data_IF_212085593918
#
_entry.id   IF_212085593918
#
_cell.length_a   1.000
_cell.length_b   1.000
_cell.length_c   1.000
_cell.angle_alpha   90.00
_cell.angle_beta   90.00
_cell.angle_gamma   90.00
#
_symmetry.space_group_name_H-M   'P 1'
#
loop_
_entity.id
_entity.type
_entity.pdbx_description
1 polymer ?
#
# COMPACT_ATOMS: atom_id res chain seq x y z
N UNK A 1 -42.76 17.72 -5.73
CA UNK A 1 -41.61 17.14 -6.11
C UNK A 1 -40.92 16.20 -4.58
N UNK A 2 -41.48 16.60 -3.76
CA UNK A 2 -41.74 15.57 -2.70
C UNK A 2 -41.79 14.11 -2.64
N UNK A 3 -42.55 13.54 -3.59
CA UNK A 3 -43.08 12.55 -3.38
C UNK A 3 -41.78 11.42 -4.29
N UNK A 4 -40.48 12.07 -4.75
CA UNK A 4 -39.29 11.36 -4.79
C UNK A 4 -38.70 11.36 -3.99
N UNK A 5 -38.26 12.42 -3.11
CA UNK A 5 -37.59 12.33 -1.87
C UNK A 5 -38.44 11.05 -0.81
N UNK A 6 -39.32 10.73 -1.03
CA UNK A 6 -39.82 9.71 -0.20
C UNK A 6 -39.44 8.26 -0.36
N UNK A 7 -39.73 8.00 -1.52
CA UNK A 7 -39.73 6.97 -2.62
C UNK A 7 -38.17 6.42 -2.84
N UNK A 8 -37.13 7.24 -2.33
CA UNK A 8 -35.85 7.51 -2.60
C UNK A 8 -35.56 6.85 -1.14
N UNK A 9 -35.86 7.67 0.14
CA UNK A 9 -35.53 7.18 1.37
C UNK A 9 -36.38 5.77 1.77
N UNK A 10 -37.14 5.24 1.56
CA UNK A 10 -38.00 4.01 1.01
C UNK A 10 -37.26 3.32 0.72
N UNK A 11 -36.10 3.37 -0.78
CA UNK A 11 -35.59 2.41 -0.99
C UNK A 11 -34.51 2.25 -0.56
N UNK A 12 -33.55 3.21 0.27
CA UNK A 12 -32.64 3.14 0.91
C UNK A 12 -32.42 2.57 2.23
N UNK A 13 -33.54 3.06 3.21
CA UNK A 13 -34.21 2.15 4.30
C UNK A 13 -33.94 0.53 4.01
N UNK A 14 -34.23 0.33 2.77
CA UNK A 14 -34.28 -1.29 2.31
C UNK A 14 -32.95 -1.92 1.81
N UNK A 15 -32.05 -1.20 1.92
CA UNK A 15 -30.67 -1.74 1.96
C UNK A 15 -29.59 -2.50 2.79
N UNK A 16 -29.48 -3.41 2.57
CA UNK A 16 -28.55 -4.20 3.40
C UNK A 16 -26.98 -3.85 3.63
N UNK A 17 -27.11 -2.78 3.79
CA UNK A 17 -25.66 -2.17 3.97
C UNK A 17 -24.77 -3.12 4.44
N UNK A 18 -24.88 -3.61 5.33
CA UNK A 18 -23.67 -4.84 5.54
C UNK A 18 -23.44 -5.89 4.75
N UNK A 19 -25.07 -6.40 4.12
CA UNK A 19 -24.19 -7.55 3.02
C UNK A 19 -23.58 -6.87 1.89
N UNK A 20 -24.15 -5.65 1.74
CA UNK A 20 -23.32 -5.16 0.40
C UNK A 20 -21.59 -4.79 1.10
N UNK A 21 -21.49 -4.41 2.11
CA UNK A 21 -19.97 -4.25 3.08
C UNK A 21 -19.44 -5.60 2.86
N UNK A 22 -20.27 -6.79 2.96
CA UNK A 22 -19.19 -8.03 3.10
C UNK A 22 -18.51 -8.09 1.51
N UNK A 23 -19.75 -7.64 0.76
CA UNK A 23 -19.23 -8.43 -0.75
C UNK A 23 -18.29 -6.84 -1.13
N UNK A 24 -18.09 -6.20 -0.79
CA UNK A 24 -17.30 -4.85 -1.11
C UNK A 24 -16.14 -5.75 -0.50
N UNK A 25 -15.56 -5.91 0.98
CA UNK A 25 -14.47 -6.23 1.62
C UNK A 25 -14.20 -7.95 0.02
N UNK A 26 -15.06 -8.64 0.01
CA UNK A 26 -14.66 -9.94 -0.97
C UNK A 26 -14.55 -9.60 -2.16
N UNK A 27 -14.46 -8.77 -2.79
CA UNK A 27 -14.51 -7.77 -4.20
C UNK A 27 -12.58 -7.36 -3.94
N UNK A 28 -12.74 -6.18 -3.34
CA UNK A 28 -11.56 -5.51 -2.82
C UNK A 28 -10.48 -6.82 -2.92
N UNK A 29 -10.81 -8.04 -1.59
CA UNK A 29 -9.62 -8.72 -1.24
C UNK A 29 -9.27 -9.76 -2.22
N UNK A 30 -9.90 -10.09 -3.16
CA UNK A 30 -9.83 -10.98 -4.44
C UNK A 30 -9.16 -10.20 -5.44
N UNK A 31 -9.30 -8.93 -6.27
CA UNK A 31 -8.39 -7.82 -6.90
C UNK A 31 -7.18 -7.95 -6.26
N UNK A 32 -7.09 -7.47 -4.41
CA UNK A 32 -6.11 -7.07 -3.77
C UNK A 32 -4.66 -8.34 -4.14
N UNK A 33 -5.07 -9.66 -3.85
CA UNK A 33 -4.52 -10.80 -4.16
C UNK A 33 -4.07 -10.79 -5.47
N UNK A 34 -4.64 -10.46 -6.51
CA UNK A 34 -4.62 -11.11 -7.91
C UNK A 34 -3.43 -9.52 -7.86
N UNK A 35 -3.19 -7.76 -7.46
CA UNK A 35 -2.61 -7.05 -7.69
C UNK A 35 -1.00 -7.66 -7.13
N UNK A 36 -1.30 -7.69 -5.82
CA UNK A 36 0.57 -8.33 -5.17
C UNK A 36 0.80 -9.58 -5.87
N UNK A 37 -0.17 -10.50 -6.62
CA UNK A 37 0.60 -11.39 -7.59
C UNK A 37 1.44 -10.86 -8.47
N UNK A 38 0.75 -9.76 -8.96
CA UNK A 38 1.82 -9.22 -10.27
C UNK A 38 2.43 -8.38 -10.33
N UNK A 39 2.15 -7.27 -9.19
CA UNK A 39 3.26 -6.59 -8.63
C UNK A 39 4.10 -7.14 -8.08
N UNK A 40 4.01 -8.04 -6.62
CA UNK A 40 5.26 -8.95 -6.26
C UNK A 40 6.34 -9.10 -7.34
N UNK A 41 6.03 -10.21 -8.69
CA UNK A 41 6.54 -10.57 -9.20
C UNK A 41 7.43 -9.95 -10.11
N UNK A 42 6.78 -8.64 -10.77
CA UNK A 42 6.97 -7.59 -11.25
C UNK A 42 8.24 -6.74 -10.97
N UNK A 43 8.23 -6.70 -9.42
CA UNK A 43 9.26 -5.81 -9.23
C UNK A 43 11.02 -6.43 -9.48
N UNK A 44 11.02 -7.67 -9.19
CA UNK A 44 12.67 -7.70 -9.55
C UNK A 44 13.35 -8.26 -10.86
N UNK A 45 11.79 -8.66 -12.00
CA UNK A 45 11.69 -8.66 -13.37
C UNK A 45 12.38 -7.42 -14.19
N UNK A 46 11.73 -6.30 -13.53
CA UNK A 46 11.69 -5.14 -14.26
C UNK A 46 13.36 -4.59 -13.91
N UNK A 47 13.91 -4.54 -13.12
CA UNK A 47 15.07 -3.96 -12.96
C UNK A 47 16.13 -5.27 -13.65
N UNK A 48 15.79 -6.28 -13.95
CA UNK A 48 16.85 -7.76 -14.49
C UNK A 48 16.57 -7.59 -15.85
N UNK A 49 15.33 -6.65 -16.68
CA UNK A 49 15.26 -6.40 -17.64
C UNK A 49 15.74 -5.70 -17.95
N UNK A 50 15.81 -4.46 -17.22
CA UNK A 50 16.01 -2.90 -17.64
C UNK A 50 17.72 -3.14 -17.52
N UNK A 51 18.36 -4.18 -16.57
CA UNK A 51 19.93 -3.88 -16.86
C UNK A 51 20.51 -4.53 -17.87
N UNK A 52 19.79 -5.97 -18.49
CA UNK A 52 19.87 -7.17 -19.22
C UNK A 52 19.79 -5.74 -20.98
N UNK A 53 18.80 -4.97 -20.87
CA UNK A 53 18.45 -4.22 -22.04
C UNK A 53 19.62 -2.81 -22.38
N UNK A 54 20.39 -1.94 -21.10
CA UNK A 54 20.85 -0.98 -21.04
C UNK A 54 22.57 -1.39 -20.79
N UNK A 55 22.63 -2.56 -20.49
CA UNK A 55 24.00 -3.40 -20.25
C UNK A 55 24.82 -2.90 -18.99
N UNK A 56 24.18 -2.57 -18.09
CA UNK A 56 24.61 -1.44 -16.65
C UNK A 56 23.57 -1.72 -15.57
N UNK A 57 24.08 -1.80 -14.58
CA UNK A 57 23.17 -1.67 -13.53
C UNK A 57 22.24 -0.47 -12.90
N UNK A 58 22.88 0.50 -13.26
CA UNK A 58 22.41 1.61 -13.17
C UNK A 58 20.47 1.70 -13.67
N UNK A 59 20.55 1.08 -14.54
CA UNK A 59 19.24 1.14 -15.47
C UNK A 59 18.36 -0.27 -14.34
N UNK A 60 18.77 -0.93 -13.71
CA UNK A 60 18.00 -1.37 -12.58
C UNK A 60 17.04 -0.73 -11.60
N UNK A 61 17.96 -0.24 -11.07
CA UNK A 61 17.81 1.38 -10.36
C UNK A 61 16.55 2.21 -10.36
N UNK A 62 16.70 2.65 -11.98
CA UNK A 62 16.17 3.45 -12.66
C UNK A 62 14.55 2.99 -13.00
N UNK A 63 14.77 1.71 -13.23
CA UNK A 63 13.16 0.81 -13.15
C UNK A 63 12.72 1.10 -12.00
N UNK A 64 13.53 0.34 -11.17
CA UNK A 64 12.45 0.45 -9.98
C UNK A 64 11.74 2.32 -9.46
N UNK A 65 12.81 3.12 -9.47
CA UNK A 65 12.29 4.67 -8.98
C UNK A 65 11.43 4.90 -10.40
N UNK A 66 11.04 4.84 -11.30
CA UNK A 66 9.93 4.99 -12.33
C UNK A 66 8.68 4.28 -11.93
N UNK A 67 8.88 3.23 -11.08
CA UNK A 67 7.72 2.05 -10.45
C UNK A 67 7.10 3.37 -9.46
N UNK A 68 8.02 3.28 -8.69
CA UNK A 68 7.47 4.72 -7.51
C UNK A 68 6.85 5.86 -7.55
N UNK A 69 7.85 6.48 -8.50
CA UNK A 69 7.53 8.02 -9.14
C UNK A 69 6.17 7.48 -9.93
N UNK A 70 5.66 6.13 -10.47
CA UNK A 70 4.57 6.23 -10.94
C UNK A 70 3.36 6.12 -9.94
N UNK A 71 3.75 5.43 -8.71
CA UNK A 71 3.15 5.42 -7.72
C UNK A 71 2.34 6.49 -7.01
N UNK A 72 3.23 7.43 -6.70
CA UNK A 72 3.40 8.32 -6.23
C UNK A 72 2.40 9.91 -7.43
N UNK A 73 2.55 9.68 -8.71
CA UNK A 73 1.64 10.03 -9.86
C UNK A 73 0.70 10.09 -9.86
N UNK A 74 0.26 9.00 -9.64
CA UNK A 74 -0.91 7.95 -9.89
C UNK A 74 -1.60 8.61 -8.13
N UNK A 75 -1.37 8.90 -7.03
CA UNK A 75 -2.43 9.07 -6.04
C UNK A 75 -3.41 9.75 -6.10
N UNK A 76 -2.66 11.45 -5.93
CA UNK A 76 -3.73 12.76 -6.02
C UNK A 76 -4.87 12.03 -7.56
N UNK A 77 -4.21 12.12 -8.91
CA UNK A 77 -5.29 11.68 -10.07
C UNK A 77 -6.27 10.44 -9.42
N UNK A 78 -5.90 8.98 -9.23
CA UNK A 78 -6.87 8.94 -8.70
C UNK A 78 -7.90 8.84 -7.60
N UNK A 79 -7.33 9.54 -6.51
CA UNK A 79 -7.98 10.64 -5.38
C UNK A 79 -9.03 11.04 -6.44
N UNK A 80 -8.60 12.06 -7.19
CA UNK A 80 -9.74 12.69 -7.96
C UNK A 80 -10.91 12.04 -9.13
N UNK A 81 -10.31 11.16 -9.20
CA UNK A 81 -11.33 10.01 -9.85
C UNK A 81 -12.86 9.22 -9.28
N UNK A 82 -11.85 9.30 -8.09
CA UNK A 82 -12.53 9.17 -6.85
C UNK A 82 -13.96 10.15 -6.00
N UNK A 83 -13.59 10.76 -6.33
CA UNK A 83 -14.16 11.73 -5.78
C UNK A 83 -15.54 12.05 -6.75
N UNK A 84 -15.19 12.22 -8.00
CA UNK A 84 -16.06 12.71 -9.50
C UNK A 84 -16.59 11.18 -9.72
N UNK A 85 -16.19 10.14 -9.56
CA UNK A 85 -16.85 8.59 -10.42
C UNK A 85 -17.08 7.91 -8.85
N UNK A 86 -16.54 7.74 -8.39
CA UNK A 86 -16.37 6.34 -6.98
C UNK A 86 -14.99 5.38 -7.51
N UNK A 87 -15.69 4.52 -6.40
CA UNK A 87 -14.19 4.22 -6.37
C UNK A 87 -13.89 2.58 -7.14
N UNK A 88 -14.97 2.07 -7.79
CA UNK A 88 -14.79 1.57 -8.72
C UNK A 88 -13.80 2.08 -10.26
N UNK A 89 -14.01 3.23 -10.41
CA UNK A 89 -13.54 4.12 -11.81
C UNK A 89 -12.67 4.09 -11.38
N UNK A 90 -12.17 4.91 -10.40
CA UNK A 90 -10.47 5.26 -9.78
C UNK A 90 -9.62 3.71 -9.94
N UNK A 91 -10.15 2.54 -9.29
CA UNK A 91 -9.39 1.62 -9.21
C UNK A 91 -8.99 0.81 -10.35
N UNK A 92 -10.45 0.68 -11.35
CA UNK A 92 -10.52 -0.25 -12.15
C UNK A 92 -9.52 0.49 -13.35
N UNK A 93 -9.39 1.77 -13.44
CA UNK A 93 -8.63 2.95 -14.26
C UNK A 93 -7.16 2.24 -13.76
N UNK A 94 -6.95 2.50 -12.39
CA UNK A 94 -5.77 2.36 -12.16
C UNK A 94 -4.99 1.31 -12.45
N UNK A 95 -5.60 -0.20 -12.17
CA UNK A 95 -5.26 -1.36 -12.68
C UNK A 95 -4.86 -1.66 -13.91
N UNK A 96 -6.13 -0.85 -14.64
CA UNK A 96 -6.04 -0.92 -16.11
C UNK A 96 -4.91 -0.44 -16.96
N UNK A 97 -4.59 0.63 -16.24
CA UNK A 97 -2.91 1.83 -16.97
C UNK A 97 -1.90 0.48 -16.48
N UNK A 98 -2.20 -0.34 -15.47
CA UNK A 98 -1.06 -0.70 -14.94
C UNK A 98 -1.25 -2.31 -15.72
N UNK A 99 -2.13 -2.60 -16.02
CA UNK A 99 -1.62 -3.94 -17.21
C UNK A 99 -1.31 -3.69 -18.41
N UNK A 100 -1.68 -2.33 -18.73
CA UNK A 100 -0.54 -1.32 -20.07
C UNK A 100 0.35 -1.49 -19.78
N UNK A 101 1.35 -1.39 -18.83
CA UNK A 101 2.26 -0.71 -18.07
C UNK A 101 3.20 -2.04 -18.28
N UNK A 102 2.36 -2.77 -17.68
CA UNK A 102 3.07 -4.85 -17.89
C UNK A 102 3.39 -5.14 -19.23
N UNK A 103 2.50 -4.88 -20.64
CA UNK A 103 2.65 -4.95 -21.63
C UNK A 103 3.34 -4.13 -21.93
N UNK A 104 3.99 -3.05 -22.09
CA UNK A 104 4.69 -2.14 -22.60
C UNK A 104 6.59 -2.59 -21.99
N UNK A 105 6.48 -2.93 -20.88
CA UNK A 105 7.27 -3.83 -20.36
C UNK A 105 7.87 -5.34 -21.80
N UNK A 106 7.24 -5.68 -21.33
CA UNK A 106 7.12 -7.08 -22.76
C UNK A 106 7.50 -6.60 -23.99
N UNK A 107 6.99 -5.19 -24.30
CA UNK A 107 7.60 -4.97 -25.25
C UNK A 107 8.96 -4.13 -25.90
N UNK A 108 9.12 -3.92 -24.41
CA UNK A 108 10.24 -3.06 -23.95
C UNK A 108 11.76 -4.34 -24.06
N UNK A 109 11.14 -5.26 -23.09
CA UNK A 109 12.08 -6.70 -23.38
C UNK A 109 12.29 -7.25 -24.97
N UNK A 110 11.36 -7.44 -25.62
CA UNK A 110 11.19 -8.04 -26.82
C UNK A 110 12.06 -7.07 -27.87
N UNK A 111 11.55 -5.96 -27.68
CA UNK A 111 12.84 -4.76 -29.11
C UNK A 111 13.90 -4.40 -27.98
N UNK A 112 14.32 -4.42 -27.34
CA UNK A 112 15.41 -4.08 -26.46
C UNK A 112 15.43 -2.51 -26.59
N UNK A 113 14.00 -1.63 -26.00
CA UNK A 113 14.21 -0.18 -26.15
C UNK A 113 13.38 -0.34 -24.44
N UNK A 114 14.89 0.45 -24.05
CA UNK A 114 14.77 1.03 -22.54
C UNK A 114 13.34 2.10 -22.10
N UNK A 115 12.91 2.90 -23.12
CA UNK A 115 11.92 4.10 -22.91
C UNK A 115 10.76 3.17 -22.61
N UNK A 116 10.71 2.27 -23.39
CA UNK A 116 9.29 0.86 -23.10
C UNK A 116 9.19 0.38 -21.50
N UNK A 117 10.53 -0.36 -20.98
CA UNK A 117 10.78 -0.79 -19.85
C UNK A 117 10.80 0.69 -18.69
N UNK A 118 11.01 1.61 -18.81
CA UNK A 118 10.71 2.82 -18.02
C UNK A 118 9.25 3.33 -18.05
N UNK A 119 8.51 3.48 -19.22
CA UNK A 119 7.52 3.74 -18.92
C UNK A 119 6.18 2.82 -19.04
N UNK A 120 6.27 1.47 -18.87
CA UNK A 120 5.96 0.54 -18.08
C UNK A 120 6.32 0.17 -16.90
N UNK A 121 6.99 0.46 -16.08
CA UNK A 121 7.56 0.29 -14.85
C UNK A 121 6.38 1.45 -14.22
N UNK A 122 6.80 2.73 -14.64
CA UNK A 122 6.12 3.85 -14.40
C UNK A 122 4.25 3.53 -14.23
N UNK A 123 4.32 3.47 -15.35
CA UNK A 123 2.57 2.69 -15.29
C UNK A 123 1.96 1.37 -14.62
N UNK A 124 3.30 0.39 -14.07
CA UNK A 124 2.81 -0.75 -12.79
C UNK A 124 2.45 -0.01 -11.96
N UNK A 125 3.36 1.22 -11.51
CA UNK A 125 3.44 2.07 -10.29
C UNK A 125 2.14 2.34 -10.14
N UNK A 126 0.86 3.05 -11.10
CA UNK A 126 -0.24 3.05 -10.97
C UNK A 126 -1.44 2.18 -10.42
N UNK A 127 -0.86 0.90 -10.56
CA UNK A 127 -1.26 -0.32 -10.07
C UNK A 127 -1.11 -0.46 -8.80
N UNK A 128 0.07 0.06 -7.88
CA UNK A 128 0.86 -0.25 -7.00
C UNK A 128 -0.22 0.78 -5.68
N UNK A 129 -0.33 1.87 -6.73
CA UNK A 129 -1.29 3.18 -6.23
C UNK A 129 -2.90 2.74 -5.95
N UNK A 130 -3.81 2.21 -6.79
CA UNK A 130 -4.64 1.73 -6.93
C UNK A 130 -4.72 0.48 -5.80
N UNK A 131 -4.19 -0.14 -6.02
CA UNK A 131 -3.79 -1.08 -4.62
C UNK A 131 -3.68 -0.53 -3.25
N UNK A 132 -3.27 0.10 -2.92
CA UNK A 132 -3.05 0.91 -1.80
C UNK A 132 -4.45 1.74 -1.26
N UNK A 133 -5.03 2.56 -1.98
CA UNK A 133 -6.62 2.91 -2.58
C UNK A 133 -7.35 1.89 -2.20
N UNK A 134 -7.60 0.84 -2.62
CA UNK A 134 -8.21 -0.51 -2.49
C UNK A 134 -8.46 -0.61 -0.98
N UNK A 135 -7.56 -0.71 -0.17
CA UNK A 135 -7.83 -0.98 1.60
C UNK A 135 -8.80 0.26 2.05
N UNK A 136 -8.34 1.43 1.60
CA UNK A 136 -9.54 2.39 2.13
C UNK A 136 -11.15 2.46 1.79
N UNK A 137 -11.38 2.04 0.64
CA UNK A 137 -12.76 1.45 -0.23
C UNK A 137 -13.17 0.28 0.60
N UNK A 138 -12.58 -0.26 1.09
CA UNK A 138 -13.08 -1.45 2.34
C UNK A 138 -13.45 -0.53 3.35
N UNK A 139 -13.02 0.53 4.10
CA UNK A 139 -13.76 1.08 4.73
C UNK A 139 -14.99 2.15 4.71
N UNK A 140 -15.35 2.29 3.66
CA UNK A 140 -16.08 3.61 3.25
C UNK A 140 -17.90 3.45 4.09
N UNK A 141 -17.96 2.08 4.18
CA UNK A 141 -19.10 1.49 4.54
C UNK A 141 -18.89 0.83 5.42
N UNK A 142 -17.92 0.64 6.50
CA UNK A 142 -17.55 -0.04 7.93
C UNK A 142 -18.38 0.95 8.52
N UNK A 143 -19.04 0.12 9.91
CA UNK A 143 -18.88 0.42 10.91
C UNK A 143 -17.64 1.25 11.65
N UNK A 144 -18.09 2.42 12.35
CA UNK A 144 -16.37 2.94 12.96
C UNK A 144 -15.70 2.13 13.54
N UNK A 145 -15.99 1.10 14.81
CA UNK A 145 -15.93 -0.17 15.23
C UNK A 145 -15.06 -1.12 14.56
N UNK A 146 -15.83 -1.26 13.52
CA UNK A 146 -14.66 -2.24 12.25
C UNK A 146 -14.29 -2.02 11.29
N UNK A 147 -13.58 -0.74 11.14
CA UNK A 147 -12.78 -0.02 10.26
C UNK A 147 -12.19 -0.19 10.15
N UNK A 148 -11.28 -0.48 11.35
CA UNK A 148 -9.69 -1.48 11.36
C UNK A 148 -9.41 -3.00 10.88
N UNK A 149 -10.61 -3.50 10.91
CA UNK A 149 -10.92 -4.50 10.30
C UNK A 149 -11.02 -4.95 8.96
N UNK A 150 -11.78 -4.29 8.73
CA UNK A 150 -12.38 -3.94 7.01
C UNK A 150 -11.11 -3.53 6.01
N UNK A 151 -10.09 -3.22 6.49
CA UNK A 151 -9.32 -2.61 5.94
C UNK A 151 -8.33 -3.59 6.13
N UNK A 152 -7.85 -4.00 6.95
CA UNK A 152 -6.94 -5.38 7.14
C UNK A 152 -7.56 -6.58 6.63
N UNK A 153 -8.30 -6.53 5.95
CA UNK A 153 -8.66 -8.21 5.64
C UNK A 153 -8.25 -8.17 4.02
N UNK A 154 -8.32 -6.69 3.65
CA UNK A 154 -8.25 -6.19 2.21
C UNK A 154 -6.52 -6.46 2.06
N UNK A 155 -6.37 -5.88 2.91
CA UNK A 155 -4.35 -5.66 3.51
C UNK A 155 -3.60 -7.47 3.50
N UNK A 156 -4.81 -7.94 4.30
CA UNK A 156 -3.81 -9.01 4.29
C UNK A 156 -4.24 -9.86 3.17
N UNK A 157 -5.01 -9.83 1.90
CA UNK A 157 -5.18 -10.19 0.56
C UNK A 157 -3.82 -10.29 -0.13
N UNK A 158 -2.76 -9.16 0.57
CA UNK A 158 -1.88 -8.97 -0.59
C UNK A 158 -0.51 -9.70 -0.13
N UNK A 159 -0.89 -10.95 1.07
CA UNK A 159 -0.26 -11.66 1.67
C UNK A 159 0.24 -13.03 -0.11
N UNK A 160 -1.14 -13.15 -0.54
CA UNK A 160 -0.95 -14.21 -1.19
C UNK A 160 -0.23 -14.13 -2.62
N UNK A 161 -0.60 -12.42 -3.07
CA UNK A 161 0.78 -11.86 -4.21
C UNK A 161 1.86 -11.66 -3.62
N UNK A 162 2.34 -11.51 -1.84
CA UNK A 162 3.57 -11.44 -2.25
C UNK A 162 4.25 -13.00 -1.81
N UNK A 163 3.46 -14.35 -1.55
CA UNK A 163 4.04 -15.44 -1.42
C UNK A 163 4.24 -15.80 -2.85
N UNK A 164 2.96 -15.64 -3.91
CA UNK A 164 3.10 -16.67 -4.80
C UNK A 164 3.60 -15.76 -5.99
N UNK A 165 3.81 -14.03 -5.89
CA UNK A 165 3.95 -13.60 -6.87
C UNK A 165 5.85 -14.17 -7.31
N UNK A 166 7.06 -14.02 -6.36
CA UNK A 166 8.38 -14.65 -6.36
C UNK A 166 8.71 -16.26 -6.97
N UNK A 167 7.43 -17.13 -6.35
CA UNK A 167 7.44 -18.16 -6.16
C UNK A 167 7.14 -18.63 -7.90
N UNK A 168 6.12 -17.43 -8.68
CA UNK A 168 5.60 -18.31 -10.26
C UNK A 168 7.05 -17.70 -11.10
N UNK A 169 8.14 -16.40 -10.97
CA UNK A 169 9.42 -16.09 -11.52
C UNK A 169 9.59 -17.61 -12.53
N UNK A 170 9.70 -18.63 -12.16
CA UNK A 170 10.30 -19.56 -12.90
C UNK A 170 8.86 -20.29 -13.93
N UNK A 171 7.89 -20.69 -13.08
CA UNK A 171 7.11 -20.92 -14.22
C UNK A 171 6.27 -19.57 -15.49
N UNK A 172 6.60 -18.70 -15.13
CA UNK A 172 5.83 -17.22 -15.74
C UNK A 172 7.12 -17.65 -16.70
N UNK A 173 8.67 -17.47 -16.41
CA UNK A 173 9.51 -17.31 -17.89
C UNK A 173 9.31 -18.85 -18.66
N UNK A 174 9.14 -19.59 -18.07
CA UNK A 174 8.53 -20.79 -19.06
C UNK A 174 7.32 -20.68 -19.76
N UNK A 175 6.62 -20.27 -19.26
CA UNK A 175 4.97 -19.47 -19.85
C UNK A 175 6.08 -18.68 -21.17
N UNK A 176 6.46 -17.66 -20.76
CA UNK A 176 6.97 -16.72 -21.57
C UNK A 176 7.42 -17.02 -22.85
N UNK A 177 8.59 -17.97 -22.47
CA UNK A 177 9.23 -18.94 -24.01
C UNK A 177 8.66 -19.80 -24.53
N UNK A 178 7.89 -20.50 -24.05
CA UNK A 178 6.41 -21.02 -25.03
C UNK A 178 5.88 -20.46 -25.61
N UNK A 179 5.56 -18.98 -25.64
CA UNK A 179 5.12 -18.46 -26.53
C UNK A 179 5.98 -17.51 -27.39
N UNK A 180 7.15 -17.82 -27.47
CA UNK A 180 8.12 -16.60 -27.91
C UNK A 180 8.33 -15.71 -27.42
N UNK A 181 8.37 -15.35 -26.28
CA UNK A 181 9.03 -14.49 -25.56
C UNK A 181 10.44 -14.39 -24.94
N UNK A 182 10.66 -13.54 -24.67
CA UNK A 182 12.44 -14.09 -23.39
C UNK A 182 11.34 -14.20 -22.54
N UNK A 183 12.48 -14.87 -21.32
CA UNK A 183 11.87 -15.33 -20.15
C UNK A 183 11.88 -14.63 -19.23
N UNK A 184 12.59 -13.35 -18.96
CA UNK A 184 12.41 -12.45 -18.44
C UNK A 184 11.18 -11.75 -18.20
N UNK A 185 10.38 -11.62 -19.53
CA UNK A 185 9.45 -11.17 -19.56
C UNK A 185 8.00 -11.88 -19.17
N UNK A 186 7.92 -13.12 -18.43
CA UNK A 186 7.39 -13.72 -18.41
C UNK A 186 6.51 -13.43 -16.75
N UNK A 187 6.96 -12.41 -15.95
CA UNK A 187 6.52 -12.18 -14.93
C UNK A 187 5.48 -11.08 -15.29
N UNK A 188 5.62 -10.22 -16.21
CA UNK A 188 5.29 -9.10 -16.73
C UNK A 188 3.87 -9.85 -17.44
N UNK A 189 4.10 -11.25 -18.24
CA UNK A 189 3.34 -11.56 -18.96
C UNK A 189 2.04 -11.97 -18.26
N UNK A 190 2.60 -12.57 -16.83
CA UNK A 190 1.83 -12.64 -15.53
C UNK A 190 0.85 -11.60 -15.14
N UNK A 191 1.56 -10.29 -14.86
CA UNK A 191 1.58 -9.12 -14.23
C UNK A 191 0.34 -8.36 -14.95
N UNK A 192 0.49 -8.61 -16.40
CA UNK A 192 -0.59 -7.72 -17.31
C UNK A 192 -1.81 -8.51 -17.33
N UNK A 193 -2.32 -10.16 -16.96
CA UNK A 193 -3.08 -11.25 -16.62
C UNK A 193 -3.65 -10.72 -15.42
N UNK A 194 -3.03 -10.59 -14.58
CA UNK A 194 -3.66 -10.65 -13.43
C UNK A 194 -4.53 -9.65 -12.96
N UNK A 195 -3.32 -8.22 -13.17
CA UNK A 195 -3.59 -7.25 -13.30
C UNK A 195 -5.20 -6.58 -14.59
N UNK A 196 -5.25 -6.90 -15.45
CA UNK A 196 -6.37 -7.57 -16.38
C UNK A 196 -7.76 -7.67 -15.40
N UNK A 197 -7.34 -9.30 -14.64
CA UNK A 197 -8.41 -9.82 -14.60
C UNK A 197 -8.39 -9.20 -12.99
N UNK A 198 -7.62 -8.40 -12.40
CA UNK A 198 -8.36 -7.77 -10.94
C UNK A 198 -9.66 -6.38 -11.57
N UNK A 199 -9.18 -5.55 -12.71
CA UNK A 199 -9.93 -4.69 -13.02
C UNK A 199 -10.92 -5.15 -13.48
N UNK A 200 -11.25 -6.33 -13.69
CA UNK A 200 -12.57 -7.33 -14.20
C UNK A 200 -13.42 -7.27 -13.10
N UNK A 201 -12.97 -8.28 -11.97
CA UNK A 201 -13.28 -7.97 -10.70
C UNK A 201 -13.99 -6.98 -10.20
N UNK A 202 -12.93 -5.85 -10.28
CA UNK A 202 -14.02 -4.74 -9.59
C UNK A 202 -15.15 -4.21 -10.22
N UNK A 203 -15.14 -4.45 -11.10
CA UNK A 203 -16.33 -4.16 -12.19
C UNK A 203 -17.54 -4.48 -11.80
N UNK A 204 -17.43 -5.54 -10.89
CA UNK A 204 -18.29 -6.02 -9.52
C UNK A 204 -18.67 -5.30 -8.57
N UNK A 205 -17.47 -4.36 -8.23
CA UNK A 205 -18.35 -3.24 -6.88
C UNK A 205 -19.27 -2.37 -7.41
N UNK A 206 -20.24 -3.02 -6.83
CA UNK A 206 -21.76 -2.44 -7.35
C UNK A 206 -22.31 -2.93 -5.94
N UNK A 207 -22.87 -1.91 -5.23
CA UNK A 207 -23.21 -0.11 -5.97
C UNK A 207 -21.71 0.03 -5.73
N UNK A 208 -21.05 1.44 -6.03
CA UNK A 208 -19.74 1.75 -5.43
C UNK A 208 -19.82 2.19 -4.01
N UNK A 209 -18.92 1.61 -2.88
CA UNK A 209 -19.01 1.65 -1.69
C UNK A 209 -19.04 3.55 -1.41
N UNK A 210 -17.86 4.10 -1.88
CA UNK A 210 -17.86 5.63 -1.89
C UNK A 210 -18.98 6.55 -2.17
N UNK A 211 -19.68 6.53 -3.30
CA UNK A 211 -21.04 6.86 -3.47
C UNK A 211 -22.38 6.72 -2.83
N UNK A 212 -22.42 5.30 -2.37
CA UNK A 212 -23.39 4.75 -1.07
C UNK A 212 -23.25 5.61 -0.27
N UNK A 213 -22.12 4.88 0.73
CA UNK A 213 -21.35 5.80 1.96
C UNK A 213 -22.33 7.78 1.78
N UNK A 214 -21.33 8.37 0.56
CA UNK A 214 -21.94 9.64 0.73
C UNK A 214 -22.85 10.37 0.25
N UNK A 215 -24.33 8.68 -0.07
CA UNK A 215 -25.50 9.30 -0.22
C UNK A 215 -26.16 8.93 0.90
N UNK A 216 -25.89 7.64 1.78
CA UNK A 216 -26.02 8.04 2.99
C UNK A 216 -26.08 8.94 4.25
N UNK A 217 -24.91 9.46 4.14
CA UNK A 217 -24.71 10.77 4.51
C UNK A 217 -25.14 11.89 4.50
N UNK A 218 -25.51 12.13 3.48
CA UNK A 218 -26.82 13.16 2.85
C UNK A 218 -28.41 12.94 3.09
N UNK A 219 -28.51 11.11 3.21
CA UNK A 219 -29.83 10.83 4.02
C UNK A 219 -30.03 11.13 5.66
N UNK A 220 -28.56 11.16 6.56
CA UNK A 220 -28.78 11.23 7.53
C UNK A 220 -28.87 12.71 7.92
N UNK A 221 -28.37 13.71 7.18
CA UNK A 221 -28.03 15.04 7.70
C UNK A 221 -26.59 15.68 7.80
N UNK A 222 -25.68 14.35 7.38
CA UNK A 222 -24.16 14.77 7.90
C UNK A 222 -23.78 15.03 7.05
N UNK A 223 -24.14 15.19 5.66
CA UNK A 223 -23.62 16.04 4.54
C UNK A 223 -24.47 16.96 3.80
N UNK A 224 -24.04 18.05 3.20
CA UNK A 224 -24.95 18.90 2.46
C UNK A 224 -25.23 17.91 0.81
N UNK A 225 -26.60 18.23 0.43
CA UNK A 225 -26.43 17.52 -0.86
C UNK A 225 -25.99 18.52 -1.92
N UNK A 226 -25.34 18.33 -2.84
CA UNK A 226 -24.76 19.23 -3.61
C UNK A 226 -22.81 19.67 -3.59
N UNK A 227 -22.56 19.42 -2.21
CA UNK A 227 -21.36 20.11 -1.99
C UNK A 227 -20.22 19.05 -2.84
N UNK A 228 -19.39 19.57 -3.67
CA UNK A 228 -17.91 19.07 -4.13
C UNK A 228 -17.28 18.37 -3.73
N UNK A 229 -16.60 17.56 -3.23
CA UNK A 229 -15.60 17.79 -2.45
C UNK A 229 -14.42 17.64 -3.10
N UNK A 230 -13.39 18.33 -2.57
CA UNK A 230 -12.02 19.06 -2.98
C UNK A 230 -10.82 18.31 -2.62
N UNK A 231 -9.68 18.29 -3.08
CA UNK A 231 -8.22 17.59 -2.57
C UNK A 231 -8.13 18.82 -1.02
N UNK A 232 -8.48 20.22 -1.56
CA UNK A 232 -7.91 21.32 -0.64
C UNK A 232 -8.72 21.50 0.67
N UNK A 233 -10.05 20.90 0.54
CA UNK A 233 -11.13 20.51 2.05
C UNK A 233 -10.04 19.50 2.70
N UNK A 234 -10.16 18.38 1.90
CA UNK A 234 -9.11 17.01 2.88
C UNK A 234 -7.97 17.46 2.97
N UNK A 235 -6.96 18.11 2.54
CA UNK A 235 -5.68 18.93 3.30
C UNK A 235 -5.95 19.99 4.05
N UNK A 236 -6.91 20.98 4.09
CA UNK A 236 -7.39 21.50 5.70
C UNK A 236 -7.90 21.04 6.42
N UNK A 237 -8.80 19.65 6.10
CA UNK A 237 -8.79 19.12 7.21
C UNK A 237 -7.90 18.58 8.34
N UNK A 238 -6.81 17.19 7.31
CA UNK A 238 -5.52 16.81 7.79
C UNK A 238 -5.14 18.08 8.71
N UNK A 239 -4.63 19.15 8.09
CA UNK A 239 -4.10 20.65 9.08
C UNK A 239 -4.88 20.83 10.62
N UNK A 240 -6.27 20.44 10.62
CA UNK A 240 -6.84 20.69 11.43
C UNK A 240 -7.44 20.02 12.47
N UNK A 241 -6.98 18.61 12.14
CA UNK A 241 -7.77 17.85 13.33
C UNK A 241 -6.31 16.87 13.51
N UNK A 242 -5.71 16.93 15.04
CA UNK A 242 -4.94 16.09 15.47
C UNK A 242 -4.66 14.88 15.56
N UNK A 243 -5.91 14.37 15.23
CA UNK A 243 -5.56 12.53 14.74
C UNK A 243 -5.21 12.32 12.81
N UNK A 244 -6.27 13.04 12.49
CA UNK A 244 -5.75 12.64 11.17
C UNK A 244 -4.03 12.99 10.81
N UNK A 245 -3.53 14.29 11.34
CA UNK A 245 -2.46 14.40 11.67
C UNK A 245 -1.28 13.75 11.96
N UNK A 246 -1.98 12.68 13.08
CA UNK A 246 -0.87 11.52 13.62
C UNK A 246 -1.36 10.48 12.50
N UNK A 247 -2.41 10.35 12.10
CA UNK A 247 -2.58 9.08 11.02
C UNK A 247 -1.33 9.22 10.07
N UNK A 248 -1.86 10.47 9.12
CA UNK A 248 -0.79 10.58 8.01
C UNK A 248 0.77 10.48 8.62
N UNK A 249 1.49 10.82 9.48
CA UNK A 249 2.65 10.71 10.15
C UNK A 249 3.19 9.67 10.27
N UNK A 250 2.12 8.80 10.38
CA UNK A 250 2.24 7.29 10.84
C UNK A 250 2.48 6.57 9.95
N UNK A 251 2.05 6.61 8.72
CA UNK A 251 1.95 6.07 7.71
C UNK A 251 3.38 6.65 7.02
N UNK A 252 3.76 7.80 7.21
CA UNK A 252 4.69 8.12 6.20
C UNK A 252 6.21 7.90 6.70
N UNK A 253 5.98 7.99 8.16
CA UNK A 253 7.33 7.72 8.96
C UNK A 253 7.40 6.34 9.00
N UNK A 254 6.08 5.48 9.18
CA UNK A 254 6.10 3.97 9.40
C UNK A 254 7.07 3.67 7.90
N UNK A 255 6.24 4.00 7.05
CA UNK A 255 7.29 3.49 5.61
C UNK A 255 8.37 3.94 5.04
N UNK A 256 8.95 4.88 5.81
CA UNK A 256 10.70 5.51 5.38
C UNK A 256 10.94 4.40 6.43
N UNK A 257 10.91 4.54 7.59
CA UNK A 257 11.53 3.69 8.64
C UNK A 257 11.46 1.95 8.09
N UNK A 258 10.65 1.26 7.22
CA UNK A 258 10.63 0.29 6.60
C UNK A 258 11.67 -0.05 5.06
N UNK A 259 11.04 0.89 4.75
CA UNK A 259 11.88 1.00 3.24
C UNK A 259 13.46 1.10 3.49
N UNK A 260 14.01 2.19 4.57
CA UNK A 260 15.47 2.27 4.76
C UNK A 260 16.20 1.08 5.26
N UNK A 261 15.70 0.48 5.83
CA UNK A 261 15.47 -1.19 6.56
C UNK A 261 16.00 -1.95 5.80
N UNK A 262 14.73 -2.45 4.68
CA UNK A 262 14.59 -3.14 4.03
C UNK A 262 15.08 -3.25 2.86
N UNK A 263 15.58 -2.20 1.98
CA UNK A 263 16.13 -2.17 1.03
C UNK A 263 17.71 -2.50 0.97
N UNK A 264 18.55 -1.71 2.15
CA UNK A 264 19.71 -2.38 2.63
C UNK A 264 19.91 -3.53 2.67
N UNK A 265 19.01 -4.26 3.58
CA UNK A 265 19.18 -5.84 4.11
C UNK A 265 19.74 -6.64 3.24
N UNK A 266 19.61 -6.80 1.99
CA UNK A 266 19.75 -7.96 0.66
C UNK A 266 20.97 -7.22 0.64
N UNK A 267 22.15 -5.94 0.60
CA UNK A 267 22.67 -5.47 -0.05
C UNK A 267 23.98 -5.41 1.20
N UNK A 268 24.09 -6.16 2.38
CA UNK A 268 24.10 -6.26 3.73
C UNK A 268 25.16 -7.63 3.83
N UNK A 269 23.52 -8.42 3.49
CA UNK A 269 23.62 -9.72 3.37
C UNK A 269 24.54 -10.45 2.27
N UNK A 270 24.81 -9.69 1.52
CA UNK A 270 25.73 -10.16 -0.32
C UNK A 270 26.92 -9.60 0.37
N UNK A 271 27.21 -8.68 0.85
CA UNK A 271 28.65 -8.13 1.27
C UNK A 271 29.62 -9.83 2.24
N UNK A 272 28.71 -10.12 2.53
CA UNK A 272 28.97 -11.35 3.31
C UNK A 272 29.08 -13.01 2.52
N UNK A 273 28.68 -12.64 1.48
CA UNK A 273 28.60 -14.12 0.19
C UNK A 273 27.17 -14.96 0.81
N UNK A 274 26.63 -14.09 1.54
CA UNK A 274 25.06 -15.23 1.99
C UNK A 274 24.07 -15.11 0.17
N UNK A 275 24.17 -16.90 0.47
CA UNK A 275 23.06 -17.27 -0.53
C UNK A 275 21.83 -16.19 -0.90
N UNK A 276 21.86 -15.93 -1.89
CA UNK A 276 20.56 -15.85 -2.41
C UNK A 276 19.44 -16.13 -2.01
N UNK A 277 19.37 -17.48 -2.04
CA UNK A 277 18.25 -17.94 -1.70
C UNK A 277 17.44 -17.67 -0.04
N UNK A 278 18.91 -17.34 0.77
CA UNK A 278 18.26 -17.33 2.08
C UNK A 278 18.10 -15.44 2.19
N UNK A 279 18.66 -15.05 1.34
CA UNK A 279 18.49 -13.76 1.40
C UNK A 279 16.72 -13.52 0.79
N UNK A 280 16.34 -14.06 0.07
CA UNK A 280 14.87 -13.95 -0.26
C UNK A 280 14.03 -14.61 0.22
N UNK A 281 14.51 -15.52 1.52
CA UNK A 281 13.89 -16.19 2.63
C UNK A 281 13.68 -15.13 3.63
N UNK A 282 14.68 -14.51 4.00
CA UNK A 282 14.52 -12.79 4.87
C UNK A 282 13.22 -12.07 4.56
N UNK A 283 13.52 -11.74 3.43
CA UNK A 283 12.67 -10.91 2.21
C UNK A 283 11.35 -11.37 2.56
N UNK A 284 11.20 -12.57 2.70
CA UNK A 284 9.59 -13.41 2.57
C UNK A 284 9.47 -13.34 3.95
N UNK A 285 10.07 -13.52 4.93
CA UNK A 285 9.55 -13.49 6.32
C UNK A 285 8.88 -11.87 6.52
N UNK A 286 10.07 -10.63 6.14
CA UNK A 286 10.08 -9.44 6.09
C UNK A 286 8.46 -9.22 5.61
N UNK A 287 8.02 -10.06 4.58
CA UNK A 287 6.66 -9.96 4.00
C UNK A 287 5.82 -10.29 4.59
N UNK A 288 5.53 -11.44 5.40
CA UNK A 288 4.94 -12.11 6.55
C UNK A 288 4.85 -11.45 7.14
N UNK A 289 5.59 -10.38 7.84
CA UNK A 289 5.45 -10.03 9.25
C UNK A 289 4.23 -8.60 8.55
N UNK A 290 4.28 -7.43 7.67
CA UNK A 290 3.76 -6.97 6.47
C UNK A 290 2.42 -6.87 6.44
N UNK A 291 1.91 -7.91 6.34
CA UNK A 291 0.42 -8.70 5.53
C UNK A 291 -0.05 -10.26 6.49
N UNK A 292 0.64 -10.65 7.45
CA UNK A 292 0.15 -12.34 7.78
C UNK A 292 -0.46 -11.70 8.87
N UNK A 293 -0.70 -11.08 9.49
CA UNK A 293 -0.60 -10.61 10.85
C UNK A 293 -1.79 -9.57 11.07
N UNK A 294 -1.92 -8.79 9.89
CA UNK A 294 -2.58 -7.34 9.02
C UNK A 294 -3.80 -7.77 9.91
N UNK A 295 -4.65 -9.14 10.08
CA UNK A 295 -6.10 -8.89 10.22
C UNK A 295 -6.58 -9.09 12.14
N UNK A 296 -5.06 -9.42 12.75
CA UNK A 296 -5.22 -9.31 14.08
C UNK A 296 -4.86 -8.05 14.93
N UNK A 297 -4.05 -7.02 13.91
CA UNK A 297 -4.02 -5.74 13.77
C UNK A 297 -4.61 -4.86 14.20
N UNK A 298 -5.78 -4.88 12.95
CA UNK A 298 -6.98 -4.71 12.42
C UNK A 298 -8.36 -4.62 13.44
N UNK A 299 -8.05 -6.09 14.53
CA UNK A 299 -8.85 -6.48 15.20
C UNK A 299 -8.22 -5.55 16.35
N UNK A 300 -7.10 -5.58 16.73
CA UNK A 300 -6.70 -4.55 18.09
C UNK A 300 -6.79 -2.98 17.72
N UNK A 301 -6.70 -2.59 16.65
CA UNK A 301 -6.88 -1.21 16.59
C UNK A 301 -8.15 -0.89 16.68
N UNK A 302 -9.70 -1.50 16.19
CA UNK A 302 -10.48 -1.74 16.87
C UNK A 302 -11.57 -1.66 18.06
N UNK A 303 -10.60 -2.33 18.78
CA UNK A 303 -10.57 -3.02 20.27
C UNK A 303 -10.23 -2.17 21.32
N UNK A 304 -8.64 -2.34 21.43
CA UNK A 304 -7.88 -2.12 21.94
C UNK A 304 -7.71 0.08 22.01
N UNK A 305 -8.05 0.01 19.90
CA UNK A 305 -7.77 1.84 19.87
C UNK A 305 -7.03 2.38 18.97
N UNK A 306 -6.91 2.96 18.34
CA UNK A 306 -5.80 3.20 16.78
C UNK A 306 -4.53 3.29 17.86
N UNK A 307 -4.40 4.49 18.64
CA UNK A 307 -3.33 4.90 19.75
C UNK A 307 -2.54 3.62 20.44
N UNK A 308 -3.11 3.42 20.82
CA UNK A 308 -2.41 1.27 21.77
C UNK A 308 -1.52 0.90 20.81
N UNK A 309 -2.07 0.73 19.27
CA UNK A 309 -1.44 -0.21 18.33
C UNK A 309 -0.64 0.76 17.84
N UNK A 310 -0.41 2.28 17.46
CA UNK A 310 0.34 3.01 16.86
C UNK A 310 1.72 3.10 18.01
N UNK A 311 1.36 2.80 18.94
CA UNK A 311 2.61 2.99 19.93
C UNK A 311 3.22 1.88 20.00
N UNK A 312 2.15 0.58 19.94
CA UNK A 312 3.00 -1.49 19.62
C UNK A 312 3.95 -0.91 18.61
N UNK A 313 3.36 -0.62 17.50
CA UNK A 313 3.96 -0.08 16.50
C UNK A 313 5.49 0.76 16.60
N UNK A 314 5.61 1.70 17.10
CA UNK A 314 6.67 2.32 17.55
C UNK A 314 7.68 1.65 18.49
N UNK A 315 6.89 0.51 18.73
CA UNK A 315 8.14 -0.08 20.26
C UNK A 315 8.61 -1.32 19.25
N UNK A 316 7.78 -2.01 18.29
CA UNK A 316 8.71 -3.01 17.81
C UNK A 316 8.93 -2.55 16.48
N UNK A 317 9.01 -1.23 15.80
CA UNK A 317 9.70 -0.56 15.10
C UNK A 317 11.42 -0.23 15.64
N UNK A 318 11.33 -0.10 17.26
CA UNK A 318 12.43 0.50 18.12
C UNK A 318 13.90 -0.41 18.19
N UNK A 319 12.61 -2.17 18.83
CA UNK A 319 13.42 -3.57 18.81
C UNK A 319 13.71 -4.25 17.11
N UNK A 320 12.83 -4.11 16.33
CA UNK A 320 13.57 -4.23 14.91
C UNK A 320 14.80 -3.34 14.58
N UNK A 321 14.73 -2.17 14.58
CA UNK A 321 15.38 -1.19 14.36
C UNK A 321 16.96 -1.51 14.61
N UNK A 322 16.84 -2.52 16.40
CA UNK A 322 18.21 -2.09 17.08
C UNK A 322 18.66 -3.43 16.99
N UNK A 323 17.71 -4.58 16.45
CA UNK A 323 18.26 -6.14 16.27
C UNK A 323 19.22 -6.33 15.42
N UNK A 324 18.08 -5.20 13.87
CA UNK A 324 19.13 -5.34 12.76
C UNK A 324 20.44 -4.61 13.18
N UNK A 325 20.82 -3.32 13.61
CA UNK A 325 21.89 -3.14 13.69
C UNK A 325 22.96 -3.94 14.55
N UNK A 326 22.45 -4.93 15.29
CA UNK A 326 23.36 -5.77 16.25
C UNK A 326 23.95 -6.68 15.89
N UNK A 327 23.04 -7.24 14.91
CA UNK A 327 22.71 -8.84 14.14
C UNK A 327 23.89 -8.81 13.28
N UNK A 328 24.61 -9.95 12.94
CA UNK A 328 25.55 -10.52 12.31
C UNK A 328 25.37 -10.56 10.68
N UNK A 329 25.80 -10.10 9.61
CA UNK A 329 25.12 -9.91 8.38
C UNK A 329 24.65 -11.04 7.87
N UNK A 330 25.53 -12.71 7.90
CA UNK A 330 25.75 -13.58 8.41
C UNK A 330 24.47 -14.08 8.76
N UNK A 331 24.12 -14.00 10.27
CA UNK A 331 23.13 -14.34 11.16
C UNK A 331 21.38 -14.24 10.35
N UNK A 332 21.08 -15.00 9.38
CA UNK A 332 20.01 -15.10 8.64
C UNK A 332 18.61 -15.25 9.50
N UNK A 333 18.66 -16.06 10.82
CA UNK A 333 17.60 -16.36 11.69
C UNK A 333 17.30 -14.72 12.51
N UNK A 334 18.58 -14.07 12.95
CA UNK A 334 18.65 -12.57 13.45
C UNK A 334 17.93 -11.85 12.86
N UNK A 335 18.54 -11.64 11.32
CA UNK A 335 18.09 -10.90 10.61
C UNK A 335 16.42 -11.03 10.07
N UNK A 336 16.19 -12.27 10.05
CA UNK A 336 14.61 -12.73 9.52
C UNK A 336 13.90 -12.17 10.50
N UNK A 337 14.27 -12.09 12.10
CA UNK A 337 13.42 -11.68 12.78
C UNK A 337 13.43 -10.55 13.46
N UNK A 338 14.51 -9.44 12.96
CA UNK A 338 14.41 -8.42 12.81
C UNK A 338 13.68 -8.00 11.73
N UNK A 339 13.43 -8.23 10.55
CA UNK A 339 13.01 -7.81 9.34
C UNK A 339 11.27 -8.39 9.85
N UNK A 340 10.80 -9.09 10.13
CA UNK A 340 9.69 -9.69 10.63
C UNK A 340 8.94 -8.52 11.35
N UNK A 341 9.63 -8.20 12.28
CA UNK A 341 9.26 -7.06 13.28
C UNK A 341 9.25 -5.66 12.17
N UNK A 342 10.26 -5.79 11.61
CA UNK A 342 9.94 -3.99 10.62
C UNK A 342 8.78 -4.14 10.08
N UNK A 343 8.42 -5.93 9.31
CA UNK A 343 7.24 -5.73 8.97
C UNK A 343 5.87 -5.36 9.77
N UNK A 344 6.00 -6.05 10.69
CA UNK A 344 4.64 -6.06 11.54
C UNK A 344 4.53 -4.94 12.11
N UNK A 345 5.41 -3.81 12.72
CA UNK A 345 6.15 -2.43 12.87
C UNK A 345 5.20 -1.42 12.23
N UNK A 346 5.37 -1.97 10.52
CA UNK A 346 4.72 -1.39 9.48
C UNK A 346 3.04 -1.40 9.30
N UNK A 347 2.74 -2.71 9.43
CA UNK A 347 1.61 -3.04 9.32
C UNK A 347 0.67 -2.22 10.62
N UNK A 348 1.05 -1.98 12.30
CA UNK A 348 0.58 -1.11 12.66
C UNK A 348 0.39 0.02 12.41
N UNK A 349 1.27 0.89 11.84
CA UNK A 349 1.21 1.89 11.60
C UNK A 349 0.48 2.43 10.21
N UNK A 350 0.34 1.40 9.44
CA UNK A 350 -0.35 1.65 8.18
C UNK A 350 -2.01 1.42 8.64
N UNK A 351 -2.13 0.52 9.26
CA UNK A 351 -3.84 -0.06 9.61
C UNK A 351 -4.26 0.94 10.64
N UNK A 352 -3.43 1.20 11.87
CA UNK A 352 -3.78 2.10 12.56
C UNK A 352 -4.10 3.56 12.39
N UNK A 353 -2.64 4.21 11.45
CA UNK A 353 -2.67 5.46 11.31
C UNK A 353 -3.68 5.81 10.12
N UNK A 354 -4.05 4.24 9.10
CA UNK A 354 -5.19 4.47 7.90
C UNK A 354 -6.54 4.76 8.28
N UNK A 355 -6.76 4.03 9.14
CA UNK A 355 -8.08 4.42 10.24
C UNK A 355 -7.70 5.64 10.95
N UNK A 356 -7.69 6.17 11.60
CA UNK A 356 -7.30 7.49 12.60
C UNK A 356 -7.23 8.57 11.32
N UNK A 357 -6.78 8.42 10.22
CA UNK A 357 -6.79 9.39 9.21
C UNK A 357 -8.14 9.65 8.53
N UNK A 358 -8.97 8.87 8.66
CA UNK A 358 -10.51 8.88 8.50
C UNK A 358 -11.43 8.70 9.15
N UNK A 359 -10.83 9.08 10.29
CA UNK A 359 -12.11 8.98 11.04
C UNK A 359 -13.12 9.60 11.73
N UNK A 360 -12.25 10.96 11.56
CA UNK A 360 -13.14 12.58 11.72
C UNK A 360 -13.25 13.18 10.28
N UNK A 361 -13.47 12.22 9.42
CA UNK A 361 -13.59 13.13 7.75
C UNK A 361 -14.52 12.73 7.16
N UNK A 362 -14.98 13.65 6.94
CA UNK A 362 -16.64 13.69 5.79
C UNK A 362 -16.35 12.57 5.29
N UNK A 363 -17.49 12.02 4.63
CA UNK A 363 -17.38 10.70 3.63
C UNK A 363 -16.98 11.05 2.38
N UNK A 364 -17.39 12.21 2.40
CA UNK A 364 -17.31 13.08 0.75
C UNK A 364 -15.64 13.68 0.61
N UNK A 365 -15.11 14.02 1.87
CA UNK A 365 -13.86 14.39 2.05
C UNK A 365 -12.30 13.13 1.85
N UNK A 366 -13.10 12.16 2.24
CA UNK A 366 -11.99 10.65 2.60
C UNK A 366 -11.22 10.26 1.28
N UNK A 367 -11.15 10.39 0.11
CA UNK A 367 -10.86 9.76 -0.92
C UNK A 367 -9.40 11.41 -1.03
N UNK A 368 -9.73 12.86 -1.15
CA UNK A 368 -8.73 13.50 -0.99
C UNK A 368 -7.58 13.38 0.17
N UNK A 369 -8.31 13.42 1.60
CA UNK A 369 -7.60 12.95 2.17
C UNK A 369 -6.22 11.49 2.13
N UNK A 370 -6.85 10.44 1.88
CA UNK A 370 -6.05 9.56 1.52
C UNK A 370 -5.32 9.35 0.18
N UNK A 371 -5.56 10.10 -0.84
CA UNK A 371 -4.72 10.35 -1.54
C UNK A 371 -3.52 11.27 -1.51
N UNK A 372 -3.30 12.08 -0.57
CA UNK A 372 -2.38 12.89 0.18
C UNK A 372 -1.59 11.74 0.68
N UNK A 373 -2.60 10.93 1.57
CA UNK A 373 -1.32 9.89 2.23
C UNK A 373 -0.56 8.91 1.70
N UNK A 374 -1.63 8.68 0.72
CA UNK A 374 -0.71 7.49 -0.44
C UNK A 374 0.78 8.32 -0.91
N UNK A 375 0.41 9.27 -1.56
CA UNK A 375 1.25 10.50 -1.67
C UNK A 375 2.63 10.75 -0.99
N UNK A 376 2.74 10.88 -0.05
CA UNK A 376 3.09 11.14 1.52
C UNK A 376 4.20 10.08 1.50
N UNK A 377 3.46 8.98 1.58
CA UNK A 377 3.91 8.03 1.85
C UNK A 377 5.04 7.09 0.68
N UNK A 378 4.73 7.45 -0.83
CA UNK A 378 5.52 7.06 -1.11
C UNK A 378 6.61 8.20 -1.18
N UNK A 379 6.37 9.34 -0.95
CA UNK A 379 7.67 10.51 -0.50
C UNK A 379 8.59 10.00 -0.02
N UNK A 380 7.84 9.65 1.25
CA UNK A 380 8.43 9.29 2.32
C UNK A 380 9.36 7.86 2.12
N UNK A 381 8.91 6.98 1.62
CA UNK A 381 9.61 5.84 1.05
C UNK A 381 10.81 6.03 0.02
N UNK A 382 10.42 6.80 -1.22
CA UNK A 382 11.78 7.34 -2.07
C UNK A 382 12.97 8.46 -1.04
N UNK A 383 12.66 8.77 -0.47
CA UNK A 383 13.09 9.79 0.85
C UNK A 383 14.10 8.82 2.00
N UNK A 384 13.35 8.01 2.19
CA UNK A 384 14.07 7.02 3.10
C UNK A 384 14.93 6.06 2.37
N UNK A 385 14.55 5.71 1.26
CA UNK A 385 15.40 4.74 0.29
C UNK A 385 16.79 5.57 -0.24
N UNK A 386 16.91 6.76 -0.26
CA UNK A 386 17.97 7.27 -0.95
C UNK A 386 18.99 8.02 0.61
N UNK A 387 18.04 7.88 1.34
CA UNK A 387 18.91 7.93 2.99
C UNK A 387 19.63 7.13 3.37
N UNK A 388 19.12 5.76 3.04
CA UNK A 388 19.51 4.64 3.26
C UNK A 388 20.87 4.09 2.16
N UNK A 389 20.80 4.53 1.15
CA UNK A 389 21.94 4.28 0.41
C UNK A 389 23.15 5.06 0.21
N UNK A 390 22.91 6.15 0.88
CA UNK A 390 23.70 7.69 1.01
C UNK A 390 24.62 7.02 2.34
N UNK A 391 23.80 6.17 3.34
CA UNK A 391 24.30 6.20 5.07
C UNK A 391 24.80 4.57 4.77
N UNK A 392 24.90 3.55 4.25
CA UNK A 392 25.59 2.58 3.61
C UNK A 392 27.16 3.11 3.21
N UNK A 393 26.68 3.46 1.81
CA UNK A 393 28.23 4.17 1.39
C UNK A 393 28.72 4.85 1.85
N UNK A 394 28.67 5.77 2.72
CA UNK A 394 29.24 6.44 3.78
C UNK A 394 29.68 6.10 4.65
N UNK A 395 29.19 4.44 5.53
CA UNK A 395 29.43 4.44 6.93
C UNK A 395 28.83 3.15 6.95
N UNK A 396 27.76 2.73 7.50
CA UNK A 396 27.77 0.84 7.16
C UNK A 396 25.90 0.62 7.40
N UNK A 397 25.36 -0.64 7.39
CA UNK A 397 24.20 -0.79 7.72
C UNK A 397 23.94 -1.16 8.91
N UNK A 398 24.59 -1.10 9.85
CA UNK A 398 24.35 -0.95 11.72
C UNK A 398 24.26 0.92 11.48
N UNK A 399 25.17 1.69 11.07
CA UNK A 399 24.71 2.90 11.22
C UNK A 399 23.40 3.17 10.45
N UNK A 400 23.18 3.26 9.26
CA UNK A 400 21.65 3.08 8.73
C UNK A 400 20.79 2.60 9.91
N UNK A 401 20.75 1.60 10.41
CA UNK A 401 19.13 0.92 11.17
C UNK A 401 19.69 1.72 12.77
N UNK A 402 20.43 3.03 13.24
CA UNK A 402 20.76 3.81 14.73
C UNK A 402 19.89 4.93 13.37
N UNK A 403 20.14 5.22 12.48
CA UNK A 403 19.43 6.51 11.92
C UNK A 403 17.91 6.16 11.59
N UNK A 404 17.65 5.17 10.90
CA UNK A 404 16.32 4.86 11.00
C UNK A 404 15.36 4.84 12.30
N UNK A 405 16.14 5.27 13.51
CA UNK A 405 15.37 5.49 14.65
C UNK A 405 14.76 6.90 14.71
N UNK A 406 15.70 7.84 14.51
CA UNK A 406 15.02 9.22 13.87
C UNK A 406 13.57 9.28 13.59
N UNK A 407 12.83 8.74 12.79
CA UNK A 407 11.77 8.95 12.37
C UNK A 407 10.96 7.98 13.16
N UNK A 408 11.28 7.05 13.81
CA UNK A 408 10.58 6.04 15.00
C UNK A 408 10.53 7.57 16.21
N UNK A 409 12.00 7.86 16.62
CA UNK A 409 11.51 8.90 17.77
C UNK A 409 10.44 10.11 17.39
N UNK A 410 10.24 10.43 16.08
CA UNK A 410 9.68 11.73 15.49
C UNK A 410 8.42 10.99 15.34
N UNK A 411 7.90 10.02 15.41
CA UNK A 411 6.64 9.69 15.49
C UNK A 411 6.18 9.54 16.88
N UNK A 412 6.99 8.96 17.76
CA UNK A 412 7.03 8.18 19.09
C UNK A 412 6.64 10.01 19.97
N UNK A 413 7.23 10.93 19.55
CA UNK A 413 7.17 11.96 20.09
C UNK A 413 5.86 12.78 19.56
N UNK A 414 5.74 12.68 18.31
CA UNK A 414 3.99 13.24 17.87
C UNK A 414 2.58 12.37 19.17
N UNK A 415 3.28 10.79 19.00
CA UNK A 415 2.27 10.39 19.37
C UNK A 415 1.97 10.52 21.35
N UNK A 416 3.09 10.97 21.69
CA UNK A 416 3.27 11.78 23.29
C UNK A 416 2.57 13.57 23.15
N UNK A 417 2.67 13.90 22.10
CA UNK A 417 2.58 15.44 21.60
C UNK A 417 0.97 15.57 21.69
N UNK A 418 0.13 14.77 20.97
CA UNK A 418 -0.65 15.11 19.46
C UNK A 418 -1.59 13.77 20.21
N UNK A 419 -1.98 13.44 21.65
CA UNK A 419 -2.81 12.30 22.16
C UNK A 419 -4.36 13.05 21.55
N UNK A 420 -4.86 11.70 20.81
CA UNK A 420 -6.16 12.53 20.69
C UNK A 420 -7.20 12.52 22.11
N UNK A 421 -8.46 13.81 22.21
CA UNK A 421 -8.94 13.20 23.31
C UNK A 421 -9.42 11.47 23.59
N UNK A 422 -9.77 11.12 24.78
CA UNK A 422 -10.50 10.20 25.14
C UNK A 422 -12.07 10.08 24.64
N UNK A 423 -12.31 9.11 23.87
CA UNK A 423 -14.03 9.63 23.47
C UNK A 423 -14.20 9.02 24.67
N UNK A 424 -15.47 9.51 24.81
CA UNK A 424 -16.35 9.33 25.99
C UNK A 424 -17.08 7.61 26.20
N UNK A 425 -16.55 6.79 26.86
CA UNK A 425 -17.17 5.39 26.58
C UNK A 425 -19.27 5.63 25.64
N UNK A 426 -18.95 4.79 24.54
CA UNK A 426 -20.35 4.53 24.25
C UNK A 426 -21.19 3.98 25.18
N UNK A 427 -22.39 4.89 25.55
CA UNK A 427 -23.72 4.49 26.39
C UNK A 427 -24.52 3.65 25.47
#
# INVERSE_FOLDING_TARGET
MTLSRDAAAVQEAALDVPAIQRRTVGVLSASQALTGIAVAGAIPAGALIAEGVAGNEAAAGLAQTFGVVGAALAALPLARITLSGGRRRALVLGLGVGAVGAVSVVVGATTLLLPFVFLGTLLVGCATAAGYQARYAAADLAEPDRRGRALSIVVWASTIGAVLGPNLLEASGRLATAIGLPQLSGPYVVAAGCLGLAAAVLVALRPDPFLLARRLAVASGDAVAGERPSIRDGIAHVRRHRGAQLGLAAIALGHAVMVMVMVMTPVHMRHVDVRLQLIGLVISVHVAGMYALSPLVGWAADRLGRVPVLAAGVAIFTVACVLAARVPADDVVGLGIALFLLGLGWSCTLIAGSTLLVEDVDAGDRPAVQGASDLSMNIAGALGGAVAGLVVATSSYAVLCWVALVPVAALAALLLLRRPAPRPPLA
#
